data_IF_299839368878
#
_entry.id   IF_299839368878
#
_cell.length_a   1.000
_cell.length_b   1.000
_cell.length_c   1.000
_cell.angle_alpha   90.00
_cell.angle_beta   90.00
_cell.angle_gamma   90.00
#
_symmetry.space_group_name_H-M   'P 1'
#
loop_
_entity.id
_entity.type
_entity.pdbx_description
1 polymer ?
#
# COMPACT_ATOMS: atom_id res chain seq x y z
N UNK A 1 -10.49 28.03 -3.08
CA UNK A 1 -10.44 28.10 -1.45
C UNK A 1 -11.46 26.58 -1.63
N UNK A 2 -10.73 25.68 -1.89
CA UNK A 2 -11.73 24.55 -1.69
C UNK A 2 -11.31 23.49 -0.48
N UNK A 3 -12.44 23.25 0.62
CA UNK A 3 -12.02 22.80 1.91
C UNK A 3 -12.31 21.17 1.12
N UNK A 4 -10.71 20.41 1.11
CA UNK A 4 -10.74 18.69 0.49
C UNK A 4 -11.00 17.91 1.94
N UNK A 5 -12.23 17.83 2.45
CA UNK A 5 -12.61 17.17 3.56
C UNK A 5 -13.80 16.15 2.76
N UNK A 6 -13.12 14.98 1.83
CA UNK A 6 -13.81 13.90 1.43
C UNK A 6 -14.58 13.25 2.63
N UNK A 7 -15.63 13.85 3.64
CA UNK A 7 -16.39 12.81 4.09
C UNK A 7 -16.90 12.09 3.64
N UNK A 8 -16.19 10.65 3.88
CA UNK A 8 -17.06 9.42 3.36
C UNK A 8 -18.41 9.18 4.33
N UNK A 9 -19.41 9.14 3.16
CA UNK A 9 -21.14 8.79 3.77
C UNK A 9 -21.67 7.98 4.62
N UNK A 10 -22.11 8.52 5.76
CA UNK A 10 -22.13 8.11 6.86
C UNK A 10 -22.56 6.21 7.04
N UNK A 11 -23.04 5.92 5.53
CA UNK A 11 -23.59 4.76 5.08
C UNK A 11 -22.15 4.13 4.65
N UNK A 12 -21.33 4.24 4.31
CA UNK A 12 -19.75 3.91 4.44
C UNK A 12 -19.00 3.46 5.75
N UNK A 13 -18.99 4.18 6.62
CA UNK A 13 -18.66 4.28 8.29
C UNK A 13 -19.59 3.32 8.91
N UNK A 14 -20.80 3.54 8.44
CA UNK A 14 -21.36 1.81 9.28
C UNK A 14 -21.42 0.88 8.87
N UNK A 15 -21.04 0.33 7.35
CA UNK A 15 -20.53 -0.57 6.82
C UNK A 15 -19.07 -0.84 7.37
N UNK A 16 -18.28 -0.40 7.87
CA UNK A 16 -16.43 -0.43 7.89
C UNK A 16 -16.85 -0.59 9.72
N UNK A 17 -17.73 -0.46 10.60
CA UNK A 17 -17.43 -0.80 11.89
C UNK A 17 -17.10 -2.20 12.41
N UNK A 18 -16.01 -2.20 13.25
CA UNK A 18 -15.00 -3.55 13.43
C UNK A 18 -16.11 -4.14 14.63
N UNK A 19 -16.82 -5.54 14.78
CA UNK A 19 -17.77 -6.04 15.66
C UNK A 19 -16.49 -6.41 16.62
N UNK A 20 -17.02 -6.32 17.64
CA UNK A 20 -16.14 -6.61 19.06
C UNK A 20 -16.68 -7.84 19.18
N UNK A 21 -15.42 -8.61 19.77
CA UNK A 21 -15.29 -10.33 20.23
C UNK A 21 -16.09 -11.08 19.77
N UNK A 22 -15.50 -12.68 19.53
CA UNK A 22 -14.69 -12.88 20.91
C UNK A 22 -13.81 -14.04 20.61
N UNK A 23 -12.50 -14.43 20.85
CA UNK A 23 -12.06 -15.70 21.39
C UNK A 23 -12.11 -17.12 20.46
N UNK A 24 -11.10 -17.47 19.26
CA UNK A 24 -10.28 -18.41 18.94
C UNK A 24 -11.27 -19.35 18.16
N UNK A 25 -10.79 -19.75 17.00
CA UNK A 25 -10.68 -20.11 15.88
C UNK A 25 -10.55 -19.93 14.69
N UNK A 26 -9.62 -20.67 13.38
CA UNK A 26 -9.51 -20.77 12.48
C UNK A 26 -9.87 -19.19 11.57
N UNK A 27 -8.41 -18.42 10.96
CA UNK A 27 -8.97 -16.98 10.11
C UNK A 27 -10.02 -17.52 9.02
N UNK A 28 -11.09 -17.04 9.49
CA UNK A 28 -12.47 -16.87 8.36
C UNK A 28 -11.83 -15.33 8.01
N UNK A 29 -12.77 -15.47 6.64
CA UNK A 29 -12.03 -14.35 5.58
C UNK A 29 -13.36 -12.72 5.92
N UNK A 30 -13.26 -12.50 6.33
CA UNK A 30 -13.79 -11.43 7.52
C UNK A 30 -13.04 -10.36 7.58
N UNK A 31 -13.13 -9.23 6.28
CA UNK A 31 -12.58 -8.12 5.97
C UNK A 31 -10.94 -8.14 5.19
N UNK A 32 -10.77 -9.48 4.26
CA UNK A 32 -9.77 -9.76 3.85
C UNK A 32 -9.14 -8.30 3.58
N UNK A 33 -7.83 -7.88 4.29
CA UNK A 33 -7.36 -6.56 3.88
C UNK A 33 -6.17 -6.50 3.46
N UNK A 34 -5.76 -6.38 2.08
CA UNK A 34 -4.38 -6.64 1.71
C UNK A 34 -3.73 -5.01 1.10
N UNK A 35 -2.35 -5.25 1.86
CA UNK A 35 -1.26 -4.00 1.81
C UNK A 35 -0.27 -4.95 1.02
N UNK A 36 -0.03 -4.07 -0.18
CA UNK A 36 0.95 -4.04 -1.13
C UNK A 36 2.12 -2.88 -0.82
N UNK A 37 3.04 -2.60 -0.43
CA UNK A 37 3.99 -1.69 -0.35
C UNK A 37 5.20 -2.03 -1.35
N UNK A 38 5.52 -0.92 -2.04
CA UNK A 38 6.43 -0.33 -2.60
C UNK A 38 7.59 -0.13 -2.39
N UNK A 39 8.67 -0.36 -2.58
CA UNK A 39 9.99 0.17 -2.64
C UNK A 39 10.10 1.70 -2.69
N UNK A 40 10.64 2.32 -1.37
CA UNK A 40 10.82 4.07 -0.97
C UNK A 40 12.22 3.96 -1.68
N UNK A 41 13.05 3.50 -1.21
CA UNK A 41 14.42 4.04 -1.85
C UNK A 41 15.28 3.58 -2.73
N UNK A 42 15.65 4.80 -4.07
CA UNK A 42 16.17 4.72 -5.07
C UNK A 42 18.19 5.06 -4.96
N UNK A 43 18.36 4.30 -5.83
CA UNK A 43 19.93 4.28 -6.15
C UNK A 43 20.05 5.88 -6.73
N UNK A 44 19.43 6.77 -7.17
CA UNK A 44 19.54 7.94 -7.84
C UNK A 44 20.16 8.56 -9.22
N UNK A 45 20.01 7.14 -9.84
CA UNK A 45 20.80 7.15 -11.11
C UNK A 45 20.05 6.78 -12.13
N UNK A 46 19.51 5.41 -11.96
CA UNK A 46 19.06 4.74 -12.93
C UNK A 46 17.16 4.39 -13.03
N UNK A 47 16.31 4.91 -14.12
CA UNK A 47 14.72 4.56 -13.96
C UNK A 47 14.67 2.93 -13.91
N UNK A 48 15.82 2.07 -14.56
CA UNK A 48 15.16 0.90 -14.71
C UNK A 48 16.38 -0.18 -14.57
N UNK A 49 16.21 -1.10 -13.71
CA UNK A 49 17.23 -2.25 -13.83
C UNK A 49 16.54 -3.32 -13.86
N UNK A 50 17.21 -4.45 -14.46
CA UNK A 50 16.42 -5.91 -14.38
C UNK A 50 16.26 -6.40 -12.79
N UNK A 51 15.11 -6.75 -12.72
CA UNK A 51 14.60 -7.51 -10.94
C UNK A 51 14.70 -6.25 -10.35
N UNK A 52 14.29 -4.70 -10.82
CA UNK A 52 13.96 -3.92 -10.02
C UNK A 52 15.01 -3.32 -8.99
N UNK A 53 16.68 -4.04 -9.64
CA UNK A 53 17.53 -3.65 -9.15
C UNK A 53 18.64 -2.13 -8.35
N UNK A 54 17.22 -1.34 -8.80
CA UNK A 54 17.77 0.13 -8.86
C UNK A 54 16.70 0.82 -7.50
N UNK A 55 15.85 0.07 -6.86
CA UNK A 55 14.99 0.47 -5.81
C UNK A 55 15.41 -0.73 -4.97
N UNK A 56 14.93 0.09 -3.43
CA UNK A 56 14.55 -1.25 -2.14
C UNK A 56 13.68 -0.60 -1.25
N UNK A 57 13.19 -1.29 -0.23
CA UNK A 57 12.75 -1.52 0.87
C UNK A 57 13.43 -0.36 1.84
N UNK A 58 13.09 0.03 2.29
CA UNK A 58 13.35 1.11 3.68
C UNK A 58 13.85 -0.11 4.29
N UNK A 59 15.05 0.19 5.49
CA UNK A 59 15.61 -0.54 6.04
C UNK A 59 14.49 0.02 7.75
N UNK A 60 14.86 -0.34 8.95
CA UNK A 60 14.04 0.16 9.97
C UNK A 60 14.13 1.50 10.11
N UNK A 61 12.87 1.93 10.74
CA UNK A 61 12.35 3.57 11.19
C UNK A 61 12.31 4.33 9.29
N UNK A 62 12.41 3.24 8.18
CA UNK A 62 12.35 4.59 7.25
C UNK A 62 13.46 4.92 6.66
N UNK A 63 14.55 4.32 6.91
CA UNK A 63 16.06 4.95 6.76
C UNK A 63 16.42 4.01 5.30
N UNK A 64 17.01 5.22 4.71
CA UNK A 64 17.19 4.70 3.11
C UNK A 64 18.31 3.79 3.52
N UNK A 65 18.65 2.19 2.74
CA UNK A 65 20.17 1.27 2.52
C UNK A 65 20.88 2.55 1.85
N UNK A 66 22.50 2.47 2.73
CA UNK A 66 23.35 3.36 1.84
C UNK A 66 23.97 3.01 0.31
N UNK A 67 23.13 1.69 -0.26
CA UNK A 67 23.03 1.30 -1.65
C UNK A 67 22.11 2.14 -2.38
N UNK A 68 21.17 2.22 -1.76
CA UNK A 68 20.06 3.22 -2.41
C UNK A 68 19.50 4.68 -1.87
N UNK A 69 20.43 5.74 -1.52
CA UNK A 69 20.31 6.62 -0.68
C UNK A 69 19.36 7.35 -0.93
N UNK A 70 18.44 7.34 -2.07
CA UNK A 70 17.54 8.74 -2.29
C UNK A 70 16.28 8.12 -1.78
N UNK A 71 15.49 8.73 -1.23
CA UNK A 71 14.05 8.62 -0.73
C UNK A 71 13.23 9.17 -1.34
N UNK A 72 12.29 8.50 -1.78
CA UNK A 72 11.31 9.06 -3.07
C UNK A 72 10.29 8.17 -2.23
N UNK A 73 8.93 8.86 -2.96
CA UNK A 73 7.39 9.13 -2.20
C UNK A 73 7.34 7.55 -1.68
N UNK A 74 6.78 7.27 -0.87
CA UNK A 74 6.18 5.85 -0.63
C UNK A 74 4.65 5.37 -1.02
N UNK A 75 4.44 4.30 -1.63
CA UNK A 75 3.43 4.16 -2.20
C UNK A 75 2.90 2.78 -1.70
N UNK A 76 1.74 2.68 -0.33
CA UNK A 76 0.98 1.77 -0.08
C UNK A 76 -0.51 1.67 -1.02
N UNK A 77 -0.56 0.17 -1.76
CA UNK A 77 -1.70 0.35 -2.15
C UNK A 77 -2.41 -0.57 -1.11
N UNK A 78 -3.98 -0.85 -0.81
CA UNK A 78 -4.71 -1.10 0.25
C UNK A 78 -5.91 -1.79 -0.32
N UNK A 79 -6.11 -3.03 -0.64
CA UNK A 79 -7.40 -3.39 -1.15
C UNK A 79 -8.15 -4.21 -0.45
N UNK A 80 -9.53 -3.58 -0.24
CA UNK A 80 -10.33 -4.61 0.97
C UNK A 80 -11.47 -5.26 0.15
N UNK A 81 -11.40 -6.59 0.19
CA UNK A 81 -12.59 -7.37 -0.26
C UNK A 81 -13.86 -7.94 0.54
N UNK A 82 -14.33 -7.16 0.34
CA UNK A 82 -15.97 -6.97 0.87
C UNK A 82 -16.23 -8.36 0.63
N UNK A 83 -16.70 -8.65 1.79
CA UNK A 83 -17.55 -10.34 2.00
C UNK A 83 -19.07 -9.84 2.59
N UNK A 84 -20.12 -10.85 2.30
CA UNK A 84 -21.31 -10.39 2.79
C UNK A 84 -21.48 -10.60 4.41
N UNK A 85 -20.50 -10.62 5.02
CA UNK A 85 -20.58 -11.25 6.68
C UNK A 85 -21.14 -12.01 6.86
N UNK A 86 -21.73 -13.06 6.37
CA UNK A 86 -22.07 -15.05 6.54
C UNK A 86 -20.77 -15.85 7.06
N UNK A 87 -21.10 -16.70 7.36
CA UNK A 87 -19.79 -17.39 7.73
C UNK A 87 -19.57 -18.50 6.70
N UNK A 88 -19.58 -18.02 5.31
CA UNK A 88 -18.99 -19.12 4.17
C UNK A 88 -17.45 -18.84 4.77
N UNK A 89 -16.64 -20.22 4.19
CA UNK A 89 -16.00 -20.53 4.14
C UNK A 89 -15.04 -19.78 2.73
N UNK A 90 -14.99 -18.74 2.41
CA UNK A 90 -14.07 -18.08 1.33
C UNK A 90 -12.35 -18.15 1.55
N UNK A 91 -11.98 -18.84 0.21
CA UNK A 91 -10.34 -18.84 0.40
C UNK A 91 -9.77 -18.27 -0.44
N UNK A 92 -8.40 -17.64 -0.55
CA UNK A 92 -7.86 -17.28 -1.84
C UNK A 92 -7.08 -18.58 -2.44
N UNK A 93 -7.45 -18.81 -4.05
CA UNK A 93 -7.17 -19.74 -5.16
C UNK A 93 -5.61 -19.69 -4.70
N UNK A 94 -4.68 -18.63 -4.26
CA UNK A 94 -3.59 -18.93 -4.41
C UNK A 94 -2.88 -19.38 -3.01
N UNK A 95 -4.05 -19.55 -2.33
CA UNK A 95 -3.61 -20.41 -0.56
C UNK A 95 -2.99 -19.56 0.57
N UNK A 96 -2.25 -18.32 -0.38
CA UNK A 96 -1.87 -17.24 0.81
C UNK A 96 -1.61 -15.96 0.21
N UNK A 97 -1.53 -14.72 1.26
CA UNK A 97 -1.73 -13.45 0.84
C UNK A 97 -0.11 -13.33 0.02
N UNK A 98 0.87 -14.11 -0.10
CA UNK A 98 2.34 -13.79 -0.74
C UNK A 98 1.91 -14.33 -2.36
N UNK A 99 0.43 -14.33 -2.78
CA UNK A 99 -0.06 -14.43 -4.13
C UNK A 99 -0.15 -13.06 -4.60
N UNK A 100 -0.50 -11.78 -3.57
CA UNK A 100 -0.76 -10.50 -4.30
C UNK A 100 0.53 -9.75 -5.01
N UNK A 101 0.03 -9.56 -5.95
CA UNK A 101 1.17 -8.36 -6.51
C UNK A 101 0.22 -6.84 -6.72
N UNK A 102 1.11 -5.93 -7.58
CA UNK A 102 0.89 -5.10 -8.00
C UNK A 102 1.47 -4.38 -8.72
N UNK A 103 1.30 -3.45 -9.97
CA UNK A 103 1.57 -3.13 -10.79
C UNK A 103 1.82 -1.50 -10.38
N UNK A 104 2.57 0.10 -10.40
CA UNK A 104 2.26 1.38 -10.15
C UNK A 104 3.03 1.75 -11.41
N UNK A 105 2.01 2.51 -12.11
CA UNK A 105 1.93 3.56 -13.32
C UNK A 105 1.65 4.71 -13.29
N UNK A 106 2.85 5.55 -13.48
CA UNK A 106 2.74 7.49 -12.58
C UNK A 106 2.08 8.01 -14.21
N UNK A 107 0.87 8.33 -14.43
CA UNK A 107 -0.07 9.21 -14.64
C UNK A 107 0.10 10.46 -14.93
N UNK A 108 0.57 10.83 -13.95
CA UNK A 108 0.52 12.67 -13.48
C UNK A 108 1.31 13.62 -14.23
N UNK A 109 0.61 14.47 -14.34
CA UNK A 109 1.93 16.10 -15.50
C UNK A 109 2.70 15.88 -14.70
N UNK A 110 3.90 15.85 -15.91
CA UNK A 110 5.24 15.62 -15.19
C UNK A 110 5.50 17.33 -14.39
N UNK A 111 5.98 16.76 -13.36
CA UNK A 111 6.32 18.15 -12.19
C UNK A 111 5.55 17.38 -11.25
N UNK A 112 4.27 17.09 -11.27
CA UNK A 112 3.15 17.47 -10.20
C UNK A 112 4.03 16.40 -8.73
N UNK A 113 4.14 15.38 -8.61
CA UNK A 113 4.77 14.67 -7.97
C UNK A 113 5.79 15.38 -6.80
N UNK A 114 6.81 16.30 -7.96
CA UNK A 114 8.28 16.81 -7.08
C UNK A 114 7.18 17.96 -6.25
N UNK A 115 6.16 18.82 -7.19
CA UNK A 115 4.85 19.66 -6.16
C UNK A 115 4.53 19.16 -4.82
N UNK A 116 4.15 18.10 -5.13
CA UNK A 116 3.40 17.86 -3.83
C UNK A 116 4.46 16.76 -2.47
N UNK A 117 5.13 16.01 -3.28
CA UNK A 117 6.07 15.31 -2.18
C UNK A 117 7.39 16.02 -1.95
N UNK A 118 7.73 17.22 -2.73
CA UNK A 118 9.66 17.95 -2.39
C UNK A 118 9.84 16.52 -3.33
N UNK A 119 11.39 17.36 -3.74
CA UNK A 119 11.81 16.64 -4.79
C UNK A 119 12.51 15.29 -3.83
N UNK A 120 13.34 14.65 -4.53
CA UNK A 120 13.82 13.21 -3.91
C UNK A 120 15.11 13.99 -2.93
N UNK A 121 15.08 12.88 -1.95
CA UNK A 121 15.70 13.41 -0.81
C UNK A 121 17.34 12.51 -0.08
N UNK A 122 18.33 12.78 -0.22
CA UNK A 122 19.16 11.80 0.32
C UNK A 122 18.89 11.53 1.52
N UNK A 123 18.98 10.73 1.99
CA UNK A 123 19.00 9.74 3.43
C UNK A 123 20.25 10.03 3.94
#
# INVERSE_FOLDING_TARGET
>A
MADGQTVLPDAVRAKYRPARGRTGRMATFRDDFQVVRFASCWNGVNAFLPGSTHVAMPLRRGACPATRPVSIPALTLEVSYPTDGLPHAWSLHSGSTAGYHADFMNGWEPGAIARLAGPPRRA
#
